data_IF_490564373116
#
_entry.id   IF_490564373116
#
_cell.length_a   1.000
_cell.length_b   1.000
_cell.length_c   1.000
_cell.angle_alpha   90.00
_cell.angle_beta   90.00
_cell.angle_gamma   90.00
#
_symmetry.space_group_name_H-M   'P 1'
#
loop_
_entity.id
_entity.type
_entity.pdbx_description
1 polymer ?
#
# COMPACT_ATOMS: atom_id res chain seq x y z
N UNK A 1 15.57 31.61 -3.98
CA UNK A 1 15.22 30.91 -2.79
C UNK A 1 16.56 30.55 -2.93
N UNK A 2 17.60 30.70 -2.00
CA UNK A 2 19.03 30.16 -1.76
C UNK A 2 18.91 28.53 -1.60
N UNK A 3 20.28 28.23 -2.49
CA UNK A 3 19.85 26.91 -2.62
C UNK A 3 19.97 26.15 -1.52
N UNK A 4 19.28 25.43 -0.71
CA UNK A 4 19.76 24.71 0.53
C UNK A 4 20.55 23.74 0.58
N UNK A 5 21.90 23.49 1.88
CA UNK A 5 23.12 23.06 0.91
C UNK A 5 22.73 21.22 1.07
N UNK A 6 22.58 20.84 0.31
CA UNK A 6 22.70 19.53 0.44
C UNK A 6 23.34 18.64 1.58
N UNK A 7 22.12 17.42 2.62
CA UNK A 7 22.38 16.82 3.29
C UNK A 7 23.62 15.97 3.55
N UNK A 8 24.54 16.47 4.54
CA UNK A 8 25.61 15.06 4.52
C UNK A 8 25.39 14.09 4.83
N UNK A 9 25.55 12.74 4.87
CA UNK A 9 25.45 11.45 5.37
C UNK A 9 26.02 11.37 6.76
N UNK A 10 26.39 12.66 7.85
CA UNK A 10 26.29 12.40 8.91
C UNK A 10 25.17 13.20 9.45
N UNK A 11 24.49 14.06 9.18
CA UNK A 11 23.47 14.72 8.88
C UNK A 11 22.23 14.01 9.01
N UNK A 12 21.99 12.87 7.77
CA UNK A 12 21.34 11.78 7.28
C UNK A 12 21.24 10.87 8.86
N UNK A 13 22.54 10.76 8.62
CA UNK A 13 22.10 9.29 9.85
C UNK A 13 21.90 9.94 11.07
N UNK A 14 21.96 11.38 12.25
CA UNK A 14 21.75 11.77 13.00
C UNK A 14 20.56 11.95 13.03
N UNK A 15 19.94 12.68 11.79
CA UNK A 15 18.03 12.72 11.60
C UNK A 15 17.38 11.60 11.77
N UNK A 16 18.06 10.36 10.63
CA UNK A 16 17.53 8.73 10.99
C UNK A 16 17.60 8.43 12.74
N UNK A 17 18.46 8.78 13.57
CA UNK A 17 18.68 7.88 14.69
C UNK A 17 17.36 8.66 15.89
N UNK A 18 17.59 10.16 15.84
CA UNK A 18 16.32 10.60 16.07
C UNK A 18 14.92 10.58 15.73
N UNK A 19 14.89 10.08 14.81
CA UNK A 19 13.43 9.28 14.01
C UNK A 19 13.17 8.11 14.95
N UNK A 20 14.16 6.86 14.71
CA UNK A 20 14.33 6.01 15.40
C UNK A 20 13.58 6.26 16.43
N UNK A 21 14.18 6.57 17.41
CA UNK A 21 14.51 7.53 18.74
C UNK A 21 12.68 7.48 19.11
N UNK A 22 12.36 8.46 18.43
CA UNK A 22 11.06 9.03 18.70
C UNK A 22 9.81 7.87 18.31
N UNK A 23 10.44 7.05 17.03
CA UNK A 23 9.22 5.84 16.73
C UNK A 23 9.38 4.52 17.93
N UNK A 24 10.30 4.60 18.67
CA UNK A 24 10.60 3.77 19.63
C UNK A 24 9.82 4.01 21.19
N UNK A 25 9.61 5.23 21.26
CA UNK A 25 9.08 5.79 22.29
C UNK A 25 7.21 5.77 22.22
N UNK A 26 6.98 5.96 20.59
CA UNK A 26 5.75 6.10 20.25
C UNK A 26 5.48 4.21 20.16
N UNK A 27 6.26 3.47 20.13
CA UNK A 27 5.73 2.29 20.31
C UNK A 27 5.33 1.39 21.12
N UNK A 28 4.25 0.30 21.36
CA UNK A 28 3.67 -0.17 22.18
C UNK A 28 4.84 -1.11 22.58
N UNK A 29 5.10 -1.71 24.01
CA UNK A 29 5.59 -2.92 24.38
C UNK A 29 5.61 -4.31 23.90
N UNK A 30 6.40 -5.09 24.11
CA UNK A 30 6.85 -6.47 23.06
C UNK A 30 6.84 -6.85 21.75
N UNK A 31 6.74 -5.55 20.90
CA UNK A 31 7.21 -5.81 19.48
C UNK A 31 8.61 -6.22 19.27
N UNK A 32 8.19 -6.77 17.95
CA UNK A 32 9.43 -7.77 17.88
C UNK A 32 9.92 -6.76 16.21
N UNK A 33 8.91 -5.98 15.42
CA UNK A 33 10.00 -5.44 14.22
C UNK A 33 9.00 -4.33 14.40
N UNK A 34 9.25 -3.11 14.05
CA UNK A 34 9.08 -1.62 13.84
C UNK A 34 9.01 -1.34 12.47
N UNK A 35 8.00 -0.59 11.33
CA UNK A 35 8.09 -0.42 10.42
C UNK A 35 7.50 1.16 10.18
N UNK A 36 8.31 2.23 9.35
CA UNK A 36 7.72 3.39 8.78
C UNK A 36 7.80 2.90 7.80
N UNK A 37 6.37 3.49 6.98
CA UNK A 37 6.68 3.75 5.65
C UNK A 37 6.06 5.15 5.18
N UNK A 38 7.05 6.32 4.63
CA UNK A 38 6.93 7.42 4.54
C UNK A 38 6.75 7.97 3.10
N UNK A 39 5.42 8.19 2.72
CA UNK A 39 5.49 8.55 1.18
C UNK A 39 5.45 9.92 1.01
N UNK A 40 5.87 10.70 0.00
CA UNK A 40 6.08 11.99 0.04
C UNK A 40 5.71 12.46 -1.66
N UNK A 41 4.86 13.60 -1.89
CA UNK A 41 4.64 14.26 -3.81
C UNK A 41 3.88 15.22 -3.37
N UNK A 42 4.78 16.35 -3.74
CA UNK A 42 4.15 17.76 -4.14
C UNK A 42 4.17 18.38 -2.26
N UNK A 43 3.07 18.51 -2.09
CA UNK A 43 2.30 18.76 -0.94
C UNK A 43 2.17 17.74 0.23
N UNK A 44 1.50 16.55 -0.47
CA UNK A 44 1.04 15.12 0.07
C UNK A 44 2.09 14.69 0.55
N UNK A 45 1.76 14.35 1.91
CA UNK A 45 2.36 12.83 2.52
C UNK A 45 1.68 12.22 3.65
N UNK A 46 2.35 11.00 3.72
CA UNK A 46 1.70 10.04 4.72
C UNK A 46 2.79 9.63 4.94
N UNK A 47 2.19 9.01 6.45
CA UNK A 47 3.41 8.41 7.13
C UNK A 47 2.46 6.83 7.91
N UNK A 48 3.24 6.06 7.41
CA UNK A 48 1.95 4.67 8.04
C UNK A 48 3.64 4.19 8.91
N UNK A 49 2.96 3.75 10.12
CA UNK A 49 3.52 3.25 11.41
C UNK A 49 3.28 1.82 12.08
N UNK A 50 3.35 0.59 11.94
CA UNK A 50 3.28 -0.38 12.06
C UNK A 50 3.99 -1.12 12.88
N UNK A 51 3.56 -1.61 14.51
CA UNK A 51 4.26 -2.43 15.51
C UNK A 51 4.15 -4.37 15.08
N UNK A 52 5.05 -4.80 14.96
CA UNK A 52 4.64 -6.52 14.54
C UNK A 52 5.15 -7.05 16.10
N UNK A 53 4.16 -7.80 16.36
CA UNK A 53 4.45 -9.13 18.09
C UNK A 53 5.08 -10.34 17.46
N UNK A 54 5.32 -10.91 18.58
CA UNK A 54 5.68 -12.21 18.39
C UNK A 54 4.25 -13.03 17.62
N UNK A 55 4.48 -13.76 16.85
CA UNK A 55 3.24 -14.43 15.99
C UNK A 55 2.97 -14.07 14.94
N UNK A 56 3.46 -12.74 14.75
CA UNK A 56 2.96 -11.93 12.88
C UNK A 56 1.97 -11.21 13.21
N UNK A 57 1.22 -11.44 14.37
CA UNK A 57 0.31 -9.97 14.60
C UNK A 57 1.01 -8.75 14.52
N UNK A 58 0.29 -7.22 14.15
CA UNK A 58 0.42 -6.39 13.44
C UNK A 58 -0.50 -5.23 13.87
N UNK A 59 -0.39 -4.28 13.97
CA UNK A 59 -0.97 -3.34 14.87
C UNK A 59 -0.41 -1.63 14.20
N UNK A 60 -1.33 -0.72 13.45
CA UNK A 60 -0.91 0.63 13.22
C UNK A 60 -0.69 1.56 14.58
N UNK A 61 -0.31 2.47 14.20
CA UNK A 61 0.03 3.05 15.51
C UNK A 61 0.32 4.88 14.72
N UNK A 62 -0.22 5.74 15.59
CA UNK A 62 -0.09 6.95 15.21
C UNK A 62 1.47 7.59 15.14
N UNK A 63 2.02 7.71 14.01
CA UNK A 63 3.18 8.58 13.93
C UNK A 63 3.59 9.66 14.73
N UNK A 64 5.04 9.87 15.54
CA UNK A 64 4.82 11.23 16.04
C UNK A 64 4.91 12.24 14.85
N UNK A 65 4.48 13.61 15.26
CA UNK A 65 4.75 14.77 14.13
C UNK A 65 6.68 14.45 14.20
N UNK A 66 6.87 14.74 14.97
CA UNK A 66 8.73 15.00 14.80
C UNK A 66 9.01 13.95 13.89
N UNK A 67 8.54 12.61 13.79
CA UNK A 67 8.62 11.84 12.89
C UNK A 67 8.91 12.34 11.00
N UNK A 68 7.82 12.33 11.15
CA UNK A 68 6.70 12.93 10.26
C UNK A 68 7.60 14.24 9.45
N UNK A 69 7.99 15.51 10.30
CA UNK A 69 8.76 16.33 9.89
C UNK A 69 10.31 15.68 9.53
N UNK A 70 10.92 15.06 10.40
CA UNK A 70 12.50 14.04 10.00
C UNK A 70 12.32 13.76 8.73
N UNK A 71 11.09 13.18 8.31
CA UNK A 71 11.42 12.45 7.47
C UNK A 71 11.48 13.27 6.20
N UNK A 72 10.39 14.29 5.86
CA UNK A 72 10.45 15.48 5.12
C UNK A 72 11.77 16.43 4.97
N UNK A 73 12.43 16.43 6.27
CA UNK A 73 13.82 17.07 6.30
C UNK A 73 14.81 16.55 5.72
N UNK A 74 14.89 14.79 5.58
CA UNK A 74 16.12 14.34 4.95
C UNK A 74 15.30 13.82 3.69
N UNK A 75 14.20 14.04 2.92
CA UNK A 75 13.68 13.91 1.67
C UNK A 75 14.02 15.06 1.17
N UNK A 76 13.95 16.29 2.14
CA UNK A 76 14.67 17.86 1.37
C UNK A 76 15.47 17.89 0.72
N UNK A 77 16.80 17.10 2.20
CA UNK A 77 18.00 17.52 2.29
C UNK A 77 18.41 16.64 1.26
N UNK A 78 17.69 15.65 0.76
CA UNK A 78 18.71 14.04 0.10
C UNK A 78 18.29 14.52 -1.32
N UNK A 79 17.39 15.50 -2.28
CA UNK A 79 17.15 16.17 -3.14
C UNK A 79 19.13 16.50 -4.17
N UNK A 80 19.13 15.87 -5.12
CA UNK A 80 19.44 16.46 -5.88
C UNK A 80 19.25 16.71 -7.35
N UNK A 81 19.56 18.23 -7.82
CA UNK A 81 19.20 18.94 -9.45
C UNK A 81 19.34 17.72 -10.20
N UNK A 82 18.27 17.67 -11.02
CA UNK A 82 18.34 16.82 -11.97
C UNK A 82 17.76 15.38 -12.31
N UNK A 83 17.90 15.05 -10.90
CA UNK A 83 17.87 13.46 -10.43
C UNK A 83 16.24 13.80 -9.51
N UNK A 84 16.13 14.58 -8.56
CA UNK A 84 15.26 15.05 -7.88
C UNK A 84 15.49 14.14 -6.63
N UNK A 85 13.90 13.78 -5.92
CA UNK A 85 14.64 13.15 -4.48
C UNK A 85 13.38 11.89 -4.44
N UNK A 86 13.26 11.03 -3.59
CA UNK A 86 13.04 9.56 -3.32
C UNK A 86 11.56 9.91 -3.27
N UNK A 87 10.42 9.39 -3.49
CA UNK A 87 9.17 9.69 -3.18
C UNK A 87 8.41 8.36 -2.02
N UNK A 88 9.36 7.06 -1.84
CA UNK A 88 8.52 6.56 -0.83
C UNK A 88 10.06 6.40 0.35
N UNK A 89 9.81 5.90 1.66
CA UNK A 89 11.10 6.05 2.30
C UNK A 89 10.53 4.45 2.96
N UNK A 90 11.49 2.96 3.72
CA UNK A 90 10.72 2.50 4.22
C UNK A 90 11.92 2.14 5.31
N UNK A 91 11.30 2.17 6.49
CA UNK A 91 12.24 2.52 7.87
C UNK A 91 12.27 1.38 8.43
N UNK A 92 13.10 0.41 8.85
CA UNK A 92 12.35 -0.63 9.69
C UNK A 92 13.55 -0.91 10.68
N UNK A 93 12.93 -1.31 12.18
CA UNK A 93 13.59 -1.42 13.20
C UNK A 93 13.53 -2.57 13.81
N UNK A 94 14.66 -3.19 14.53
CA UNK A 94 14.29 -4.39 14.76
C UNK A 94 14.79 -4.24 16.42
N UNK A 95 14.38 -5.31 16.77
CA UNK A 95 14.14 -5.44 18.70
C UNK A 95 15.46 -5.55 19.34
N UNK A 96 16.45 -6.40 18.53
CA UNK A 96 18.24 -6.38 18.82
C UNK A 96 18.76 -4.99 18.87
N UNK A 97 18.04 -3.98 18.22
CA UNK A 97 18.60 -1.97 18.28
C UNK A 97 19.14 -1.58 16.66
N UNK A 98 19.10 -2.59 16.04
CA UNK A 98 19.48 -2.35 14.41
C UNK A 98 18.09 -2.03 14.00
N UNK A 99 18.55 -1.17 12.66
CA UNK A 99 17.71 -0.26 11.79
C UNK A 99 17.88 -0.23 10.48
N UNK A 100 17.26 -0.52 10.02
CA UNK A 100 17.37 -0.16 8.07
C UNK A 100 16.44 0.45 7.22
N UNK A 101 17.03 1.29 6.90
CA UNK A 101 16.29 2.44 5.58
C UNK A 101 16.54 2.12 4.08
N UNK A 102 15.41 2.30 3.35
CA UNK A 102 15.13 1.99 1.82
C UNK A 102 14.68 3.35 1.53
N UNK A 103 14.81 3.67 0.34
CA UNK A 103 14.26 5.06 -0.47
C UNK A 103 13.99 4.04 -1.75
N UNK A 104 12.66 4.80 -2.04
CA UNK A 104 11.85 4.66 -3.25
C UNK A 104 11.85 5.33 -4.50
N UNK A 105 12.78 5.77 -5.36
CA UNK A 105 13.06 7.04 -6.18
C UNK A 105 11.99 6.58 -7.61
N UNK A 106 11.61 5.23 -8.08
CA UNK A 106 11.43 5.05 -9.47
C UNK A 106 9.58 4.52 -9.47
N UNK A 107 8.99 4.21 -7.66
CA UNK A 107 7.77 3.74 -8.06
C UNK A 107 6.56 4.70 -7.69
N UNK A 108 5.66 4.82 -8.45
CA UNK A 108 4.38 6.27 -7.63
C UNK A 108 4.50 5.52 -6.13
N UNK A 109 4.24 6.37 -5.35
CA UNK A 109 4.44 6.48 -4.16
C UNK A 109 2.56 6.17 -3.72
N UNK A 110 2.14 5.45 -2.57
CA UNK A 110 0.78 5.20 -2.36
C UNK A 110 0.53 6.18 -1.57
N UNK A 111 -0.81 6.34 -1.40
CA UNK A 111 -1.81 7.07 -0.66
C UNK A 111 -2.73 6.56 -0.67
N UNK A 112 -3.82 6.94 0.85
CA UNK A 112 -4.60 5.98 0.93
C UNK A 112 -6.06 6.73 0.65
N UNK A 113 -5.67 8.41 -0.10
CA UNK A 113 -6.47 8.90 -1.11
C UNK A 113 -6.11 9.46 -2.21
N UNK A 114 -6.72 9.43 -3.32
CA UNK A 114 -6.60 9.84 -4.70
C UNK A 114 -5.96 11.36 -4.35
N UNK A 115 -4.85 11.36 -5.00
CA UNK A 115 -3.91 12.77 -4.97
C UNK A 115 -4.48 13.07 -6.44
N UNK A 116 -4.66 15.09 -5.82
CA UNK A 116 -4.97 15.40 -7.65
C UNK A 116 -3.66 15.56 -8.41
N UNK A 117 -4.09 16.19 -9.60
CA UNK A 117 -2.66 16.28 -10.99
C UNK A 117 -1.76 17.40 -10.32
N UNK A 118 -2.75 18.58 -9.32
CA UNK A 118 -1.61 19.58 -9.17
C UNK A 118 -0.63 19.29 -8.19
N UNK A 119 -0.60 17.74 -7.39
CA UNK A 119 0.37 17.56 -6.69
C UNK A 119 1.53 16.75 -7.09
N UNK A 120 1.45 16.48 -8.45
CA UNK A 120 2.15 15.80 -9.47
C UNK A 120 2.81 16.85 -10.23
N UNK A 121 2.37 18.07 -10.39
CA UNK A 121 3.22 18.83 -11.00
C UNK A 121 4.28 19.57 -10.27
N UNK A 122 3.55 20.22 -9.01
CA UNK A 122 4.28 20.60 -7.90
C UNK A 122 5.55 20.02 -7.52
N UNK A 123 5.20 18.71 -7.37
CA UNK A 123 6.61 17.81 -7.45
C UNK A 123 7.67 18.05 -8.33
N UNK A 124 7.64 18.06 -9.05
CA UNK A 124 8.29 18.45 -10.30
C UNK A 124 9.18 19.98 -9.98
N UNK A 125 8.29 20.81 -9.62
CA UNK A 125 8.74 22.28 -9.11
C UNK A 125 9.70 22.17 -8.17
N UNK A 126 9.29 21.70 -6.55
CA UNK A 126 9.98 21.37 -5.83
C UNK A 126 10.99 20.40 -5.76
N UNK A 127 10.79 19.66 -6.94
CA UNK A 127 12.27 18.26 -6.93
C UNK A 127 12.32 18.27 -8.26
N UNK A 128 13.22 19.38 -9.30
CA UNK A 128 13.36 19.71 -10.43
C UNK A 128 14.02 17.78 -10.98
N UNK A 129 13.75 17.10 -12.10
CA UNK A 129 14.15 16.08 -12.64
C UNK A 129 14.62 16.27 -14.46
N UNK A 130 15.76 15.79 -14.54
CA UNK A 130 15.80 15.90 -16.24
C UNK A 130 14.70 14.92 -16.64
N UNK A 131 14.26 15.06 -17.67
CA UNK A 131 13.53 14.22 -18.43
C UNK A 131 13.69 12.62 -18.50
N UNK A 132 15.22 12.37 -18.49
CA UNK A 132 15.53 10.97 -18.08
C UNK A 132 15.32 10.16 -16.88
N UNK A 133 14.92 11.22 -15.65
CA UNK A 133 14.76 10.75 -14.37
C UNK A 133 13.37 10.97 -13.60
N UNK A 134 12.92 11.68 -14.82
CA UNK A 134 10.97 11.50 -14.90
C UNK A 134 10.49 10.04 -15.20
N UNK A 135 10.04 9.40 -14.26
CA UNK A 135 9.72 7.94 -14.07
C UNK A 135 8.02 7.79 -15.03
N UNK A 136 8.15 7.19 -16.05
CA UNK A 136 7.00 7.04 -17.15
C UNK A 136 5.21 6.92 -16.09
N UNK A 137 5.40 6.77 -14.95
CA UNK A 137 4.01 6.71 -14.41
C UNK A 137 3.49 8.16 -14.05
N UNK A 138 4.80 9.00 -13.71
CA UNK A 138 4.16 10.66 -13.85
C UNK A 138 4.08 11.56 -14.93
N UNK A 139 5.17 10.93 -15.57
CA UNK A 139 4.79 11.30 -17.17
C UNK A 139 3.54 10.99 -17.97
N UNK A 140 2.72 9.80 -17.69
CA UNK A 140 1.00 9.33 -18.17
C UNK A 140 0.60 10.72 -17.51
N UNK A 141 0.64 10.43 -16.11
CA UNK A 141 -0.40 11.56 -15.44
C UNK A 141 -0.07 12.85 -15.89
N UNK A 142 0.77 13.56 -16.24
CA UNK A 142 0.69 15.08 -16.44
C UNK A 142 0.46 15.03 -17.80
N UNK A 143 0.89 13.95 -18.67
CA UNK A 143 0.44 14.24 -19.99
C UNK A 143 -1.14 14.15 -20.21
N UNK A 144 -1.94 13.11 -19.64
CA UNK A 144 -3.42 12.43 -19.85
C UNK A 144 -4.04 13.85 -19.48
N UNK A 145 -3.42 14.54 -19.05
CA UNK A 145 -4.43 16.07 -18.93
C UNK A 145 -4.02 17.04 -20.25
N UNK A 146 -3.24 16.59 -20.79
CA UNK A 146 -3.62 17.27 -22.51
C UNK A 146 -4.81 17.40 -23.39
N UNK A 147 -5.97 17.86 -22.68
CA UNK A 147 -6.97 17.97 -23.80
C UNK A 147 -6.33 18.82 -25.11
N UNK A 148 -6.20 17.82 -26.00
CA UNK A 148 -5.91 18.74 -27.67
C UNK A 148 -7.22 19.45 -27.76
N UNK A 149 -7.18 20.87 -26.95
CA UNK A 149 -8.58 21.97 -27.07
C UNK A 149 -7.99 23.00 -26.53
N UNK A 150 -6.66 23.57 -27.00
CA UNK A 150 -6.12 24.84 -26.71
C UNK A 150 -4.76 25.15 -28.10
N UNK A 151 -5.46 25.67 -29.12
CA UNK A 151 -4.69 25.99 -30.10
C UNK A 151 -3.23 27.21 -29.91
N UNK A 152 -2.65 26.85 -29.82
CA UNK A 152 -1.54 28.16 -30.60
C UNK A 152 -0.87 27.30 -31.26
N UNK A 153 -1.12 28.26 -32.94
CA UNK A 153 -0.51 27.42 -34.15
C UNK A 153 1.04 26.73 -34.40
N UNK A 154 0.82 25.26 -35.11
CA UNK A 154 2.04 25.07 -35.42
C UNK A 154 1.52 23.21 -35.64
N UNK A 155 1.01 23.25 -36.92
CA UNK A 155 0.55 21.78 -37.04
C UNK A 155 1.91 21.22 -37.63
N UNK A 156 2.42 20.49 -36.47
CA UNK A 156 3.51 19.92 -36.70
C UNK A 156 3.28 17.92 -37.18
N UNK A 157 3.96 18.01 -38.04
CA UNK A 157 4.14 16.80 -39.23
C UNK A 157 3.66 15.35 -38.53
N UNK A 158 4.02 15.35 -36.43
CA UNK A 158 3.28 13.75 -36.15
C UNK A 158 2.56 13.24 -36.24
N UNK A 159 1.49 14.47 -35.87
CA UNK A 159 -0.22 14.09 -35.72
C UNK A 159 -1.03 13.46 -36.84
N UNK A 160 0.08 13.09 -38.14
CA UNK A 160 -0.85 11.65 -38.88
C UNK A 160 -0.41 10.21 -38.53
N UNK A 161 0.66 10.10 -38.18
CA UNK A 161 1.04 8.82 -38.48
C UNK A 161 1.22 7.99 -36.57
N UNK A 162 0.48 8.62 -35.72
CA UNK A 162 0.43 7.83 -34.41
C UNK A 162 -1.33 7.16 -34.09
N UNK A 163 -1.69 6.55 -35.59
CA UNK A 163 -2.70 5.79 -34.61
C UNK A 163 -2.21 3.95 -34.82
N UNK A 164 -1.56 4.18 -33.77
CA UNK A 164 -1.35 2.89 -32.71
C UNK A 164 -1.99 2.97 -31.59
N UNK A 165 -2.65 1.66 -31.12
CA UNK A 165 -3.61 1.16 -29.76
C UNK A 165 -2.91 1.90 -28.65
N UNK A 166 -3.55 2.30 -27.99
CA UNK A 166 -2.69 3.49 -26.81
C UNK A 166 -2.81 2.06 -25.72
N UNK A 167 -2.21 1.88 -24.86
CA UNK A 167 -2.48 1.13 -23.96
C UNK A 167 -3.15 2.08 -23.20
N UNK A 168 -4.44 1.53 -21.97
CA UNK A 168 -4.89 2.02 -21.27
C UNK A 168 -4.22 2.96 -19.83
N UNK A 169 -4.27 3.99 -19.15
CA UNK A 169 -3.53 4.18 -18.16
C UNK A 169 -4.26 3.20 -16.84
N UNK A 170 -3.36 2.72 -16.15
CA UNK A 170 -3.80 1.41 -15.14
C UNK A 170 -4.96 1.34 -14.42
N UNK A 171 -6.31 0.56 -14.57
CA UNK A 171 -6.97 0.62 -15.13
C UNK A 171 -7.53 0.63 -13.33
N UNK A 172 -8.39 1.64 -12.97
CA UNK A 172 -9.71 0.95 -11.68
C UNK A 172 -10.31 -0.11 -12.23
N UNK A 173 -9.75 -1.48 -11.78
CA UNK A 173 -10.49 -2.50 -11.73
C UNK A 173 -12.05 -2.72 -11.50
N UNK A 174 -12.46 -2.42 -12.36
CA UNK A 174 -14.25 -2.39 -12.18
C UNK A 174 -14.53 -4.01 -11.17
N UNK A 175 -15.06 -3.83 -10.23
CA UNK A 175 -15.35 -5.49 -9.32
C UNK A 175 -15.80 -6.62 -10.72
N UNK A 176 -15.01 -7.63 -10.44
CA UNK A 176 -15.05 -8.77 -11.44
C UNK A 176 -14.78 -8.70 -13.08
N UNK A 177 -13.99 -7.44 -13.41
CA UNK A 177 -13.72 -7.71 -14.76
C UNK A 177 -12.46 -7.94 -15.31
N UNK A 178 -11.51 -8.82 -13.72
CA UNK A 178 -10.17 -9.16 -13.87
C UNK A 178 -10.13 -10.60 -14.42
N UNK A 179 -9.36 -10.49 -15.87
CA UNK A 179 -8.91 -11.86 -16.74
C UNK A 179 -8.19 -13.10 -15.96
N UNK A 180 -8.27 -14.26 -15.86
CA UNK A 180 -6.99 -14.99 -15.69
C UNK A 180 -5.74 -14.63 -15.48
N UNK A 181 -5.46 -14.13 -17.05
CA UNK A 181 -3.89 -13.66 -16.98
C UNK A 181 -3.76 -12.90 -15.98
N UNK A 182 -4.39 -11.57 -16.32
CA UNK A 182 -4.62 -10.02 -15.40
C UNK A 182 -3.95 -10.52 -13.56
N UNK A 183 -4.91 -11.90 -13.04
CA UNK A 183 -5.00 -12.64 -11.85
C UNK A 183 -4.01 -13.05 -11.43
N UNK A 184 -2.97 -13.72 -12.90
CA UNK A 184 -2.19 -14.44 -12.57
C UNK A 184 -1.05 -13.90 -12.61
N UNK A 185 -0.70 -12.12 -13.62
CA UNK A 185 0.52 -11.65 -13.36
C UNK A 185 0.27 -10.79 -11.96
N UNK A 186 -0.95 -10.27 -10.93
CA UNK A 186 -0.82 -9.86 -10.04
C UNK A 186 -0.92 -10.43 -8.88
N UNK A 187 -0.91 -12.23 -9.01
CA UNK A 187 -0.47 -12.95 -7.97
C UNK A 187 1.57 -12.95 -8.06
N UNK A 188 1.63 -13.16 -9.32
CA UNK A 188 3.41 -13.11 -9.45
C UNK A 188 3.91 -11.67 -8.76
N UNK A 189 3.07 -10.94 -8.94
CA UNK A 189 4.08 -9.21 -8.94
C UNK A 189 3.70 -8.95 -7.17
N UNK A 190 2.26 -9.54 -6.44
CA UNK A 190 2.77 -9.85 -5.22
C UNK A 190 3.45 -10.67 -4.52
N UNK A 191 3.49 -11.68 -5.09
CA UNK A 191 5.17 -12.53 -4.61
C UNK A 191 6.36 -12.15 -4.59
N UNK A 192 6.79 -11.49 -6.01
CA UNK A 192 7.81 -10.78 -6.19
C UNK A 192 8.48 -9.93 -5.22
N UNK A 193 7.39 -8.80 -5.30
CA UNK A 193 7.39 -7.72 -4.19
C UNK A 193 7.27 -7.83 -2.48
N UNK A 194 6.69 -9.39 -2.25
CA UNK A 194 7.16 -9.89 -0.84
C UNK A 194 8.42 -10.62 -1.05
N UNK A 195 9.02 -11.17 -1.79
CA UNK A 195 10.38 -11.90 -1.76
C UNK A 195 11.34 -11.01 -1.81
N UNK A 196 11.33 -9.81 -2.80
CA UNK A 196 12.78 -8.88 -2.85
C UNK A 196 13.31 -8.72 -1.43
N UNK A 197 12.41 -8.04 -0.53
CA UNK A 197 12.58 -7.45 0.85
C UNK A 197 13.57 -8.55 1.58
N UNK A 198 12.93 -9.83 1.58
CA UNK A 198 13.57 -11.29 2.20
C UNK A 198 14.77 -11.39 2.25
N UNK A 199 15.39 -11.65 3.07
CA UNK A 199 17.38 -11.41 3.00
C UNK A 199 17.81 -12.84 3.43
N UNK A 200 18.66 -13.82 3.47
CA UNK A 200 19.01 -14.79 3.21
C UNK A 200 18.30 -15.97 2.52
N UNK A 201 18.94 -17.21 3.17
CA UNK A 201 18.01 -18.57 2.76
C UNK A 201 16.36 -19.06 3.09
N UNK A 202 15.81 -18.88 2.71
CA UNK A 202 14.56 -19.44 2.92
C UNK A 202 13.97 -21.01 2.35
N UNK A 203 13.16 -21.23 3.08
CA UNK A 203 12.88 -22.46 2.48
C UNK A 203 10.72 -22.60 1.58
N UNK A 204 10.03 -21.86 2.74
CA UNK A 204 8.59 -20.98 2.31
C UNK A 204 8.57 -19.96 2.95
N UNK A 205 7.85 -18.56 2.06
CA UNK A 205 7.39 -17.59 2.72
C UNK A 205 5.46 -17.78 2.28
N UNK A 206 4.81 -17.59 3.48
CA UNK A 206 3.48 -17.53 3.60
C UNK A 206 2.99 -16.16 3.79
N UNK A 207 2.33 -15.74 2.88
CA UNK A 207 1.31 -14.81 2.63
C UNK A 207 -0.31 -15.01 2.95
N UNK A 208 -0.82 -14.62 4.69
CA UNK A 208 -2.26 -14.77 5.61
C UNK A 208 -2.68 -14.00 5.17
N UNK A 209 -3.73 -13.19 4.27
CA UNK A 209 -4.48 -11.90 3.88
C UNK A 209 -5.66 -12.11 4.13
N UNK A 210 -6.24 -10.86 5.12
CA UNK A 210 -7.97 -10.60 5.18
C UNK A 210 -8.77 -9.86 5.25
N UNK A 211 -9.22 -9.70 4.42
CA UNK A 211 -9.81 -8.35 3.90
C UNK A 211 -11.16 -8.27 3.79
N UNK A 212 -11.56 -6.82 4.05
CA UNK A 212 -12.58 -5.80 3.67
C UNK A 212 -12.55 -4.40 3.00
N UNK A 213 -13.60 -4.24 2.10
CA UNK A 213 -12.97 -2.68 1.69
C UNK A 213 -12.57 -1.44 2.09
N UNK A 214 -12.03 -1.74 3.39
CA UNK A 214 -11.73 -0.43 4.20
C UNK A 214 -10.54 -0.96 5.20
N UNK A 215 -10.51 -2.22 5.30
CA UNK A 215 -9.94 -3.31 6.54
C UNK A 215 -9.45 -3.96 6.20
N UNK A 216 -7.86 -4.38 6.14
CA UNK A 216 -7.19 -5.13 6.12
C UNK A 216 -6.31 -5.83 7.40
N UNK A 217 -5.96 -7.19 7.08
CA UNK A 217 -5.20 -7.84 7.89
C UNK A 217 -4.42 -8.63 7.36
N UNK A 218 -2.79 -8.69 7.33
CA UNK A 218 -2.07 -9.33 6.55
C UNK A 218 -0.46 -9.61 7.83
N UNK A 219 -0.46 -11.33 7.59
CA UNK A 219 0.53 -11.98 8.15
C UNK A 219 1.64 -12.20 6.78
N UNK A 220 2.81 -11.79 7.25
CA UNK A 220 3.91 -12.55 6.48
C UNK A 220 5.01 -13.77 7.11
N UNK A 221 4.89 -15.06 7.14
CA UNK A 221 5.74 -15.82 7.94
C UNK A 221 6.65 -16.46 6.73
N UNK A 222 8.19 -16.39 7.19
CA UNK A 222 9.36 -16.72 6.42
C UNK A 222 10.02 -17.92 7.13
N UNK A 223 9.72 -19.22 6.67
CA UNK A 223 10.72 -20.20 7.31
C UNK A 223 11.86 -20.17 6.88
N UNK A 224 12.78 -20.19 7.25
CA UNK A 224 14.42 -20.32 7.28
C UNK A 224 14.49 -22.19 7.17
N UNK A 225 15.44 -22.06 6.09
CA UNK A 225 16.15 -23.47 5.67
C UNK A 225 16.68 -24.39 7.16
N UNK A 226 16.78 -23.53 8.36
CA UNK A 226 17.31 -24.59 9.58
C UNK A 226 16.08 -24.72 10.63
N UNK A 227 14.99 -24.27 9.83
CA UNK A 227 13.66 -24.45 9.98
C UNK A 227 13.22 -23.16 10.92
N UNK A 228 13.96 -22.48 10.94
CA UNK A 228 13.59 -21.06 11.68
C UNK A 228 12.06 -20.47 11.26
N UNK A 229 11.41 -20.14 12.26
CA UNK A 229 10.27 -19.18 11.87
C UNK A 229 10.36 -17.68 11.96
N UNK A 230 9.93 -16.52 11.45
CA UNK A 230 10.35 -15.64 11.57
C UNK A 230 9.26 -14.79 10.47
N UNK A 231 8.67 -13.38 10.94
CA UNK A 231 7.72 -12.83 10.83
C UNK A 231 8.18 -11.57 10.06
N UNK A 232 6.92 -11.33 9.45
CA UNK A 232 7.57 -9.96 8.49
C UNK A 232 6.22 -9.09 8.51
N UNK A 233 6.18 -7.87 7.92
CA UNK A 233 5.14 -7.15 7.53
C UNK A 233 5.25 -6.59 6.17
N UNK A 234 3.87 -6.93 5.73
CA UNK A 234 3.51 -7.25 4.40
C UNK A 234 3.86 -5.58 3.66
N UNK A 235 4.67 -5.05 2.52
CA UNK A 235 4.60 -3.81 2.17
C UNK A 235 2.86 -2.85 1.76
N UNK A 236 2.75 -1.90 1.94
CA UNK A 236 1.56 -1.20 1.61
C UNK A 236 0.98 -1.46 0.34
N UNK A 237 2.17 -1.73 -0.54
CA UNK A 237 2.21 -1.88 -2.06
C UNK A 237 1.26 -3.19 -2.27
N UNK A 238 1.90 -3.72 -1.37
CA UNK A 238 1.36 -5.50 -1.47
C UNK A 238 0.14 -5.55 -0.88
N UNK A 239 -0.08 -5.09 -0.45
CA UNK A 239 -1.75 -4.90 0.41
C UNK A 239 -2.84 -4.17 -0.72
N UNK A 240 -2.23 -3.46 -1.57
CA UNK A 240 -3.37 -2.92 -2.39
C UNK A 240 -3.23 -3.62 -3.75
N UNK A 241 -2.31 -4.47 -3.78
CA UNK A 241 -2.48 -5.67 -4.85
C UNK A 241 -3.03 -6.77 -5.01
N UNK A 242 -3.26 -6.98 -3.18
CA UNK A 242 -4.41 -8.11 -2.91
C UNK A 242 -6.10 -7.67 -3.02
N UNK A 243 -5.73 -6.46 -2.58
CA UNK A 243 -7.55 -5.35 -3.22
C UNK A 243 -7.49 -5.00 -4.33
N UNK A 244 -6.74 -5.23 -4.46
CA UNK A 244 -7.00 -5.12 -6.39
C UNK A 244 -7.58 -6.40 -6.94
N UNK A 245 -6.63 -7.43 -6.27
CA UNK A 245 -6.60 -8.83 -6.84
C UNK A 245 -8.31 -9.51 -6.09
N UNK A 246 -8.86 -8.76 -5.04
CA UNK A 246 -10.13 -9.06 -4.54
C UNK A 246 -11.48 -8.55 -5.09
N UNK A 247 -10.89 -7.01 -5.77
CA UNK A 247 -11.89 -6.30 -6.42
C UNK A 247 -12.22 -7.45 -7.67
N UNK A 248 -10.89 -7.54 -8.52
CA UNK A 248 -10.91 -7.81 -9.72
C UNK A 248 -11.79 -9.34 -9.81
N UNK A 249 -11.47 -9.94 -8.86
CA UNK A 249 -12.16 -11.60 -8.62
C UNK A 249 -13.43 -11.15 -7.83
N UNK A 250 -13.88 -10.48 -7.99
CA UNK A 250 -15.31 -10.48 -7.59
C UNK A 250 -16.61 -11.23 -8.69
N UNK A 251 -17.85 -12.05 -7.90
CA UNK A 251 -18.40 -12.54 -8.91
C UNK A 251 -19.99 -11.99 -8.76
N UNK A 252 -20.35 -11.68 -9.43
CA UNK A 252 -21.86 -11.16 -9.30
C UNK A 252 -22.63 -12.53 -8.81
N UNK A 253 -23.34 -11.55 -7.52
CA UNK A 253 -24.47 -12.54 -6.83
C UNK A 253 -23.21 -13.93 -5.81
N UNK A 254 -22.22 -14.01 -6.03
CA UNK A 254 -21.17 -14.88 -4.84
C UNK A 254 -20.43 -13.87 -4.10
N UNK A 255 -20.28 -12.59 -4.82
CA UNK A 255 -19.21 -11.93 -4.10
C UNK A 255 -17.80 -12.18 -4.55
N UNK A 256 -16.86 -11.25 -3.23
CA UNK A 256 -15.33 -11.99 -3.54
C UNK A 256 -14.95 -12.82 -2.23
N UNK A 257 -13.64 -13.09 -2.01
CA UNK A 257 -13.00 -14.16 -0.91
C UNK A 257 -12.60 -13.19 0.06
N UNK A 258 -12.88 -13.31 1.15
CA UNK A 258 -12.35 -12.91 2.57
C UNK A 258 -11.33 -12.96 3.27
N UNK A 259 -10.24 -14.40 2.94
CA UNK A 259 -9.10 -14.77 2.82
C UNK A 259 -8.36 -15.20 1.92
N UNK A 260 -7.18 -15.07 2.06
CA UNK A 260 -5.90 -15.05 0.81
C UNK A 260 -4.97 -15.69 1.64
N UNK A 261 -4.31 -17.00 0.86
CA UNK A 261 -3.37 -17.36 1.59
C UNK A 261 -2.64 -17.94 0.00
N UNK A 262 -1.28 -17.12 -0.06
CA UNK A 262 0.16 -17.10 -0.60
C UNK A 262 0.65 -18.09 -0.49
N UNK A 263 1.47 -19.38 -0.74
CA UNK A 263 2.65 -20.01 -0.86
C UNK A 263 3.45 -20.08 -1.34
N UNK A 264 5.12 -19.44 -1.01
CA UNK A 264 6.07 -19.66 -2.01
C UNK A 264 6.84 -20.29 -1.51
N UNK A 265 7.94 -21.62 -2.30
CA UNK A 265 8.51 -22.52 -1.87
C UNK A 265 9.47 -21.82 -2.23
N UNK A 266 10.87 -22.95 -2.24
CA UNK A 266 12.31 -22.44 -2.48
C UNK A 266 12.60 -22.53 -4.13
N UNK A 267 11.58 -23.18 -4.31
CA UNK A 267 11.62 -23.46 -6.08
C UNK A 267 10.87 -22.37 -6.85
N UNK A 268 10.25 -21.49 -5.83
CA UNK A 268 9.44 -20.65 -6.88
C UNK A 268 7.92 -20.94 -7.52
N UNK A 269 7.74 -21.79 -6.52
CA UNK A 269 6.39 -22.46 -6.57
C UNK A 269 5.76 -21.43 -6.07
N UNK A 270 4.55 -21.33 -6.29
CA UNK A 270 3.35 -20.41 -6.46
C UNK A 270 2.05 -21.25 -6.04
N UNK A 271 1.77 -21.31 -4.66
CA UNK A 271 0.29 -21.87 -4.51
C UNK A 271 -0.31 -20.85 -3.78
N UNK A 272 -1.49 -20.55 -4.46
CA UNK A 272 -3.06 -19.56 -4.09
C UNK A 272 -3.84 -20.40 -4.01
N UNK A 273 -4.61 -19.54 -2.29
CA UNK A 273 -5.89 -20.23 -2.16
C UNK A 273 -6.84 -18.88 -1.75
N UNK A 274 -8.01 -19.42 -2.22
CA UNK A 274 -9.01 -17.91 -1.52
C UNK A 274 -10.29 -18.50 -1.01
N UNK A 275 -10.73 -17.89 -0.10
CA UNK A 275 -11.80 -18.63 0.62
C UNK A 275 -12.77 -17.32 0.42
N UNK A 276 -13.91 -17.74 0.36
CA UNK A 276 -15.14 -17.13 0.61
C UNK A 276 -16.01 -17.48 1.26
N UNK A 277 -16.09 -18.13 2.46
CA UNK A 277 -16.87 -18.80 2.88
C UNK A 277 -16.64 -18.81 4.40
N UNK A 278 -15.25 -18.98 4.39
CA UNK A 278 -14.92 -19.33 6.30
C UNK A 278 -14.97 -17.57 7.14
N UNK A 279 -14.93 -17.48 8.57
CA UNK A 279 -15.23 -16.70 8.58
C UNK A 279 -13.30 -15.99 8.87
N UNK A 280 -13.22 -14.49 8.43
CA UNK A 280 -11.75 -14.60 8.57
C UNK A 280 -11.71 -13.86 9.86
N UNK A 281 -10.25 -14.28 10.22
CA UNK A 281 -9.97 -14.49 11.89
C UNK A 281 -9.18 -13.07 11.85
N UNK A 282 -9.02 -11.80 11.88
CA UNK A 282 -8.84 -10.66 12.07
C UNK A 282 -7.95 -10.99 13.51
N UNK A 283 -7.15 -9.94 13.76
CA UNK A 283 -6.05 -9.57 14.60
C UNK A 283 -7.54 -9.11 16.09
N UNK A 284 -8.34 -8.00 15.39
CA UNK A 284 -9.23 -7.65 16.65
C UNK A 284 -10.94 -8.11 15.79
N UNK A 285 -12.06 -7.73 16.74
CA UNK A 285 -13.11 -7.86 16.35
C UNK A 285 -13.29 -7.28 15.31
N UNK A 286 -13.92 -7.28 14.34
CA UNK A 286 -14.34 -5.91 13.16
C UNK A 286 -15.39 -5.55 13.73
N UNK A 287 -15.83 -4.24 13.14
CA UNK A 287 -17.22 -3.61 14.19
C UNK A 287 -17.80 -4.30 12.58
N UNK A 288 -18.86 -4.71 13.13
CA UNK A 288 -19.95 -5.06 12.10
C UNK A 288 -20.46 -4.67 10.85
N UNK A 289 -20.68 -2.98 10.94
CA UNK A 289 -20.61 -2.17 10.09
C UNK A 289 -19.75 -2.07 8.94
N UNK A 290 -18.49 -2.97 9.43
CA UNK A 290 -17.59 -2.76 8.02
C UNK A 290 -17.82 -4.07 7.38
N UNK A 291 -18.55 -5.27 8.01
CA UNK A 291 -19.17 -6.10 6.93
C UNK A 291 -20.01 -5.76 6.15
N UNK A 292 -20.86 -5.21 7.03
CA UNK A 292 -22.33 -4.54 6.09
C UNK A 292 -21.74 -3.71 4.59
N UNK A 293 -20.81 -2.93 4.88
CA UNK A 293 -19.87 -1.77 4.19
C UNK A 293 -19.36 -3.17 2.88
N UNK A 294 -18.75 -3.94 3.56
CA UNK A 294 -18.10 -4.64 2.38
C UNK A 294 -19.19 -5.62 1.66
N UNK A 295 -20.41 -5.55 1.91
CA UNK A 295 -21.42 -6.52 1.31
C UNK A 295 -21.97 -5.87 0.33
N UNK A 296 -21.98 -4.52 0.79
CA UNK A 296 -22.88 -3.45 -0.32
C UNK A 296 -21.58 -3.30 -1.36
N UNK A 297 -20.35 -3.21 -1.45
CA UNK A 297 -19.43 -3.31 -2.24
C UNK A 297 -19.06 -4.37 -2.86
N UNK A 298 -19.17 -5.95 -2.47
CA UNK A 298 -19.84 -7.07 -3.32
C UNK A 298 -20.55 -7.80 -2.75
N UNK A 299 -21.93 -7.37 -3.80
CA UNK A 299 -22.77 -7.93 -3.50
C UNK A 299 -22.83 -9.62 -3.61
N UNK A 300 -24.00 -10.39 -2.85
CA UNK A 300 -23.92 -11.62 -2.67
C UNK A 300 -25.67 -12.27 -2.68
N UNK A 301 -25.67 -13.03 -3.15
CA UNK A 301 -27.58 -13.89 -3.20
C UNK A 301 -27.47 -14.17 -2.02
N UNK A 302 -28.74 -14.70 -1.51
CA UNK A 302 -29.04 -15.24 -0.32
C UNK A 302 -28.33 -16.58 -0.14
N UNK A 303 -28.20 -17.27 -1.35
CA UNK A 303 -27.38 -18.80 -1.10
C UNK A 303 -26.16 -18.84 -1.29
N UNK A 304 -25.30 -17.56 -1.33
CA UNK A 304 -23.61 -17.59 -1.38
C UNK A 304 -23.48 -16.72 0.22
N UNK A 305 -24.40 -16.52 1.09
CA UNK A 305 -24.78 -16.15 2.43
C UNK A 305 -23.94 -16.44 3.40
N UNK A 306 -23.45 -17.08 3.98
CA UNK A 306 -23.21 -17.79 5.26
C UNK A 306 -23.75 -17.20 6.86
N UNK A 307 -24.24 -18.41 7.09
CA UNK A 307 -24.91 -17.77 8.74
C UNK A 307 -23.56 -17.26 9.62
N UNK A 308 -22.80 -17.22 9.56
CA UNK A 308 -22.03 -15.99 10.48
C UNK A 308 -22.18 -14.50 9.80
N UNK A 309 -22.19 -14.38 8.54
CA UNK A 309 -22.08 -13.31 8.09
C UNK A 309 -23.44 -12.54 8.12
N UNK A 310 -24.63 -13.24 7.47
CA UNK A 310 -26.13 -12.72 8.19
C UNK A 310 -25.78 -12.52 9.56
N UNK A 311 -25.38 -13.39 10.46
CA UNK A 311 -25.27 -12.48 12.07
C UNK A 311 -25.13 -11.14 12.13
N UNK A 312 -23.54 -11.35 11.60
CA UNK A 312 -22.76 -9.98 11.24
C UNK A 312 -23.76 -8.66 11.20
N UNK A 313 -24.08 -8.80 9.78
CA UNK A 313 -24.83 -8.17 9.12
C UNK A 313 -26.38 -7.84 9.83
N UNK A 314 -27.14 -8.68 10.71
CA UNK A 314 -28.56 -8.40 11.39
C UNK A 314 -27.73 -7.73 12.38
N UNK A 315 -26.78 -7.85 13.21
CA UNK A 315 -25.90 -6.85 14.14
C UNK A 315 -26.07 -5.64 13.87
N UNK A 316 -25.36 -5.78 12.57
CA UNK A 316 -25.11 -4.38 11.89
C UNK A 316 -25.79 -3.19 11.60
N UNK A 317 -27.21 -3.77 11.18
CA UNK A 317 -28.67 -3.14 10.83
C UNK A 317 -29.02 -2.88 11.90
N UNK A 318 -28.70 -3.17 13.74
CA UNK A 318 -29.43 -2.95 14.36
C UNK A 318 -28.58 -1.91 14.97
N UNK A 319 -27.07 -1.57 14.74
CA UNK A 319 -26.47 -0.62 15.33
C UNK A 319 -26.60 0.63 14.26
N UNK A 320 -26.98 0.54 12.93
CA UNK A 320 -26.98 1.56 12.42
C UNK A 320 -28.28 2.35 12.99
N UNK A 321 -29.43 1.83 13.27
CA UNK A 321 -31.28 1.82 13.30
C UNK A 321 -30.60 2.50 14.53
N UNK A 322 -30.49 2.18 15.75
CA UNK A 322 -29.67 2.94 16.52
C UNK A 322 -28.97 4.14 16.88
N UNK A 323 -28.23 4.58 16.04
CA UNK A 323 -27.30 5.53 15.71
C UNK A 323 -28.44 6.87 15.35
N UNK A 324 -29.49 6.21 14.12
CA UNK A 324 -30.64 7.09 13.77
C UNK A 324 -31.40 7.85 14.73
N UNK A 325 -31.62 6.93 15.76
CA UNK A 325 -32.55 7.12 16.84
C UNK A 325 -31.94 8.34 17.79
N UNK A 326 -30.91 7.82 18.29
CA UNK A 326 -29.94 9.28 19.09
C UNK A 326 -30.65 10.28 18.84
N UNK A 327 -30.90 11.43 19.28
CA UNK A 327 -30.87 12.87 18.99
C UNK A 327 -29.58 13.49 19.77
N UNK A 328 -28.88 14.29 18.43
CA UNK A 328 -28.05 14.79 18.93
C UNK A 328 -28.00 15.58 19.87
N UNK A 329 -27.30 15.34 21.31
CA UNK A 329 -27.11 16.69 22.25
C UNK A 329 -26.62 18.09 21.54
N UNK A 330 -27.47 19.24 21.78
CA UNK A 330 -27.26 20.52 21.59
C UNK A 330 -26.22 21.42 22.14
#
# INVERSE_FOLDING_TARGET
>A
MSARRAMTPVEQDESLRRIGTDLLRAAPDDWVKLRLVYSGLGTCETARFDAMFQGGRSTGCVPPLSVVEGMRGIRAGMHTAGTGTWYTAYYEIERTGGYRIRYDYENEPHFDEAQDDAGYALELECFPRDDEHVPDWMRERLEGDRVPGAASEGVSPWSMLAAVSRPEPRSHISPGDMTPEEMMDTVQEIVDRTIEPVRGRWSEIVVDYRGLVRMSSSRVRVRREDGRVEWDLLLPEVGQLLDRLRTGMYQPGKGTWFTARLTVSESREIGAHFDHDAPPEFDFDPDPRSFHQDIRFFPRSSDHLPDWLLDRLSLAQRMIRAEREEPHPE
#
